data_IF_000790329931
#
_entry.id   IF_000790329931
#
_cell.length_a   1.000
_cell.length_b   1.000
_cell.length_c   1.000
_cell.angle_alpha   90.00
_cell.angle_beta   90.00
_cell.angle_gamma   90.00
#
_symmetry.space_group_name_H-M   'P 1'
#
loop_
_entity.id
_entity.type
_entity.pdbx_description
1 polymer ?
#
# COMPACT_ATOMS: atom_id res chain seq x y z
N UNK A 1 -3.53 12.99 -24.09
CA UNK A 1 -2.55 13.99 -22.69
C UNK A 1 -2.35 13.08 -21.43
N UNK A 2 -1.35 12.19 -21.06
CA UNK A 2 -1.22 11.35 -19.80
C UNK A 2 -1.22 12.58 -19.32
N UNK A 3 -2.29 12.58 -18.06
CA UNK A 3 -2.48 12.88 -16.86
C UNK A 3 -1.28 12.75 -15.65
N UNK A 4 -0.45 13.50 -15.89
CA UNK A 4 0.72 13.34 -14.90
C UNK A 4 0.16 13.66 -13.34
N UNK A 5 0.39 12.36 -12.75
CA UNK A 5 0.08 12.02 -11.48
C UNK A 5 0.78 13.11 -10.71
N UNK A 6 -0.07 14.20 -9.87
CA UNK A 6 0.75 14.88 -9.18
C UNK A 6 1.55 14.11 -7.74
N UNK A 7 3.11 13.92 -7.69
CA UNK A 7 3.00 13.59 -6.45
C UNK A 7 4.37 14.36 -5.68
N UNK A 8 4.06 13.94 -4.84
CA UNK A 8 5.06 14.81 -3.40
C UNK A 8 5.86 14.26 -2.80
N UNK A 9 6.63 14.60 -1.95
CA UNK A 9 7.10 13.71 -0.63
C UNK A 9 6.67 14.88 0.57
N UNK A 10 6.23 15.91 0.47
CA UNK A 10 5.73 16.06 2.02
C UNK A 10 4.63 15.58 2.42
N UNK A 11 4.66 14.95 3.09
CA UNK A 11 3.63 14.46 4.26
C UNK A 11 3.31 15.57 5.50
N UNK A 12 4.33 16.28 6.27
CA UNK A 12 3.95 16.46 7.33
C UNK A 12 3.66 17.51 7.26
N UNK A 13 1.81 17.37 7.33
CA UNK A 13 1.40 18.45 7.31
C UNK A 13 0.17 17.96 8.61
N UNK A 14 -0.74 18.66 9.09
CA UNK A 14 -1.80 18.68 9.89
C UNK A 14 -2.88 18.27 9.07
N UNK A 15 -3.87 17.93 9.17
CA UNK A 15 -5.37 18.18 8.47
C UNK A 15 -6.76 18.15 9.70
N UNK A 16 -7.76 19.21 9.60
CA UNK A 16 -8.57 19.74 10.69
C UNK A 16 -9.76 19.02 9.78
N UNK A 17 -10.78 18.46 10.51
CA UNK A 17 -12.02 18.36 10.13
C UNK A 17 -12.78 19.43 9.68
N UNK A 18 -13.65 20.16 9.23
CA UNK A 18 -14.55 21.44 9.55
C UNK A 18 -15.21 20.96 8.90
N UNK A 19 -16.63 21.60 9.79
CA UNK A 19 -18.05 21.31 9.19
C UNK A 19 -18.58 22.42 8.18
N UNK A 20 -19.01 21.86 6.71
CA UNK A 20 -19.88 22.73 6.36
C UNK A 20 -21.02 23.23 6.61
N UNK A 21 -21.11 24.56 6.37
CA UNK A 21 -22.69 24.84 7.04
C UNK A 21 -23.63 24.19 5.80
N UNK A 22 -25.17 24.33 5.94
CA UNK A 22 -26.34 24.06 5.17
C UNK A 22 -25.82 25.58 3.44
N UNK A 23 -25.92 25.56 2.72
CA UNK A 23 -25.79 26.53 1.64
C UNK A 23 -26.83 27.66 1.68
N UNK A 24 -27.84 27.38 1.98
CA UNK A 24 -28.82 28.58 2.17
C UNK A 24 -29.30 28.59 3.76
N UNK A 25 -29.14 27.83 4.61
CA UNK A 25 -29.88 28.24 5.37
C UNK A 25 -28.97 27.96 6.79
N UNK A 26 -27.77 28.09 6.18
CA UNK A 26 -26.59 27.97 7.28
C UNK A 26 -26.38 26.94 8.58
N UNK A 27 -27.55 26.47 8.73
CA UNK A 27 -27.86 25.18 9.58
C UNK A 27 -27.16 24.08 8.90
N UNK A 28 -26.95 22.94 10.17
CA UNK A 28 -25.52 21.97 9.94
C UNK A 28 -26.23 20.90 8.91
N UNK A 29 -25.19 20.64 7.48
CA UNK A 29 -25.40 19.96 6.52
C UNK A 29 -24.82 18.41 6.81
N UNK A 30 -24.28 18.13 7.96
CA UNK A 30 -23.71 16.89 8.21
C UNK A 30 -23.02 16.48 7.49
N UNK A 31 -22.40 17.57 6.25
CA UNK A 31 -21.11 17.08 5.86
C UNK A 31 -19.90 18.10 6.61
N UNK A 32 -18.60 17.19 6.35
CA UNK A 32 -17.18 18.00 6.42
C UNK A 32 -16.55 18.14 5.32
N UNK A 33 -15.24 19.15 5.86
CA UNK A 33 -14.18 19.46 4.91
C UNK A 33 -12.73 18.64 5.78
N UNK A 34 -12.03 17.60 5.25
CA UNK A 34 -10.74 17.94 5.85
C UNK A 34 -9.99 18.79 5.06
N UNK A 35 -9.28 19.71 5.73
CA UNK A 35 -8.74 20.88 5.10
C UNK A 35 -7.12 21.20 6.28
N UNK A 36 -6.18 21.20 5.35
CA UNK A 36 -4.62 21.33 5.44
C UNK A 36 -4.77 22.76 6.38
N UNK A 37 -4.07 22.76 7.61
CA UNK A 37 -3.28 23.19 8.50
C UNK A 37 -2.88 24.75 8.24
N UNK A 38 -1.76 24.15 6.96
CA UNK A 38 -0.39 25.00 6.55
C UNK A 38 -0.95 25.80 5.34
N UNK A 39 -1.74 25.48 4.47
CA UNK A 39 -2.48 25.88 3.20
C UNK A 39 -3.62 26.20 3.15
N UNK A 40 -4.28 25.77 3.97
CA UNK A 40 -6.09 25.96 3.78
C UNK A 40 -6.55 25.09 2.24
N UNK A 41 -5.76 24.13 1.72
CA UNK A 41 -6.20 23.49 0.50
C UNK A 41 -7.31 22.07 1.36
N UNK A 42 -8.45 22.43 0.67
CA UNK A 42 -8.94 21.23 1.15
C UNK A 42 -8.94 20.22 0.56
N UNK A 43 -8.71 18.93 1.07
CA UNK A 43 -8.33 17.71 0.84
C UNK A 43 -9.30 16.37 0.29
N UNK A 44 -10.66 17.20 0.97
CA UNK A 44 -11.84 15.73 0.78
C UNK A 44 -13.08 15.80 1.90
N UNK A 45 -14.28 15.95 1.31
CA UNK A 45 -15.50 15.58 1.63
C UNK A 45 -15.78 14.45 2.56
N UNK A 46 -15.90 14.50 4.01
CA UNK A 46 -16.73 13.58 4.52
C UNK A 46 -17.47 13.83 5.91
N UNK A 47 -17.71 12.91 6.46
CA UNK A 47 -19.12 12.88 7.38
C UNK A 47 -18.24 13.38 8.79
N UNK A 48 -19.16 13.67 9.62
CA UNK A 48 -18.84 13.38 11.38
C UNK A 48 -18.68 11.98 11.89
N UNK A 49 -18.42 11.35 11.21
CA UNK A 49 -17.94 9.54 11.48
C UNK A 49 -17.16 9.24 11.06
N UNK A 50 -16.18 10.14 10.22
CA UNK A 50 -15.04 10.23 9.72
C UNK A 50 -13.90 10.20 10.45
N UNK A 51 -13.24 9.28 11.27
CA UNK A 51 -11.88 9.45 12.04
C UNK A 51 -10.61 9.92 10.95
N UNK A 52 -10.41 11.27 11.18
CA UNK A 52 -9.06 11.57 11.21
C UNK A 52 -8.20 11.05 11.51
N UNK A 53 -6.96 10.50 11.04
CA UNK A 53 -6.08 10.45 11.23
C UNK A 53 -4.49 11.21 10.18
N UNK A 54 -3.78 12.03 10.72
CA UNK A 54 -2.18 12.42 10.47
C UNK A 54 -1.96 11.71 10.22
N UNK A 55 -0.90 11.70 8.64
CA UNK A 55 0.12 10.65 8.12
C UNK A 55 1.20 10.54 9.10
N UNK A 56 1.57 12.06 10.18
CA UNK A 56 2.46 11.56 11.17
C UNK A 56 2.05 10.64 12.61
N UNK A 57 1.13 10.49 12.88
CA UNK A 57 0.52 10.00 13.75
C UNK A 57 0.62 8.50 13.16
N UNK A 58 0.25 7.87 12.00
CA UNK A 58 0.59 6.72 11.31
C UNK A 58 2.11 6.53 10.99
N UNK A 59 2.31 7.05 10.80
CA UNK A 59 4.29 6.68 10.40
C UNK A 59 4.75 6.88 11.78
N UNK A 60 4.96 7.52 12.77
CA UNK A 60 5.38 7.68 14.15
C UNK A 60 5.21 6.03 14.68
N UNK A 61 3.99 5.55 14.73
CA UNK A 61 3.35 4.46 14.96
C UNK A 61 4.32 3.32 14.39
N UNK A 62 5.01 2.85 12.71
CA UNK A 62 5.23 2.22 12.32
C UNK A 62 6.59 2.27 12.14
N UNK A 63 7.74 3.36 12.43
CA UNK A 63 9.28 3.52 12.58
C UNK A 63 9.06 3.00 14.26
N UNK A 64 8.39 3.17 15.45
CA UNK A 64 8.30 3.22 16.53
C UNK A 64 8.48 1.25 16.61
N UNK A 65 7.70 0.87 16.05
CA UNK A 65 7.30 -0.67 15.73
C UNK A 65 8.67 -1.06 15.26
N UNK A 66 9.38 -0.54 14.31
CA UNK A 66 10.44 -0.73 13.73
C UNK A 66 11.77 -0.74 14.80
N UNK A 67 11.54 0.70 15.35
CA UNK A 67 12.65 0.69 16.01
C UNK A 67 13.05 -0.17 17.77
N UNK A 68 11.72 -1.06 17.89
CA UNK A 68 11.20 -1.48 18.95
C UNK A 68 11.81 -2.95 18.79
N UNK A 69 12.12 -3.11 17.59
CA UNK A 69 12.98 -4.67 16.83
C UNK A 69 13.87 -4.51 16.58
N UNK A 70 14.69 -3.38 16.47
CA UNK A 70 15.79 -2.87 15.98
C UNK A 70 16.21 -3.77 14.38
N UNK A 71 14.71 -3.46 13.69
CA UNK A 71 14.64 -3.78 12.22
C UNK A 71 15.28 -1.99 11.90
N UNK A 72 16.35 -2.60 11.33
CA UNK A 72 16.85 -1.30 10.00
C UNK A 72 16.03 -1.04 9.02
N UNK A 73 15.07 -0.07 8.44
CA UNK A 73 14.23 0.34 7.15
C UNK A 73 14.87 1.29 6.53
N UNK A 74 14.84 1.18 5.02
CA UNK A 74 14.64 2.35 3.98
C UNK A 74 13.88 2.63 3.56
N UNK A 75 12.44 4.04 4.57
CA UNK A 75 11.59 4.59 3.93
C UNK A 75 11.45 5.60 3.00
N UNK A 76 10.14 5.20 2.05
CA UNK A 76 10.02 6.19 0.59
C UNK A 76 8.11 6.83 1.23
N UNK A 77 8.34 7.89 1.69
CA UNK A 77 6.95 8.56 1.05
C UNK A 77 6.45 9.27 -0.05
N UNK A 78 4.76 9.02 -0.49
CA UNK A 78 4.70 9.20 -1.66
C UNK A 78 3.09 9.94 -1.53
N UNK A 79 3.08 11.30 -1.23
CA UNK A 79 2.07 12.02 -1.38
C UNK A 79 1.02 12.50 -2.44
N UNK A 80 -0.15 11.86 -2.56
CA UNK A 80 -0.68 11.94 -4.48
C UNK A 80 -2.01 13.07 -4.06
N UNK A 81 -2.02 13.78 -5.02
CA UNK A 81 -3.30 14.78 -5.29
C UNK A 81 -3.51 15.83 -4.14
N UNK A 82 -2.38 16.34 -4.28
CA UNK A 82 -1.68 17.69 -3.35
C UNK A 82 -2.34 17.50 -1.81
N UNK A 83 -1.63 16.45 -1.50
CA UNK A 83 -2.18 15.98 0.19
C UNK A 83 -2.78 14.97 0.30
N UNK A 84 -3.87 14.71 -0.65
CA UNK A 84 -5.46 13.75 0.13
C UNK A 84 -4.94 12.49 -0.06
N UNK A 85 -3.93 12.17 -0.43
CA UNK A 85 -3.38 10.15 -0.50
C UNK A 85 -2.01 10.18 0.22
N UNK A 86 -1.71 9.52 1.16
CA UNK A 86 -0.13 9.19 1.06
C UNK A 86 -0.39 7.60 1.34
N UNK A 87 1.15 7.58 1.09
CA UNK A 87 1.99 5.71 0.99
C UNK A 87 3.32 5.88 1.20
N UNK A 88 3.45 5.00 2.29
CA UNK A 88 5.07 5.00 3.12
C UNK A 88 5.18 3.50 2.49
N UNK A 89 6.65 3.57 1.98
CA UNK A 89 6.73 2.57 1.77
C UNK A 89 8.12 2.04 2.48
N UNK A 90 8.64 1.05 3.29
CA UNK A 90 9.56 0.64 4.33
C UNK A 90 10.26 -0.39 4.02
N UNK A 91 11.69 -0.77 3.33
CA UNK A 91 12.17 -2.18 2.81
C UNK A 91 12.99 -2.16 3.53
N UNK A 92 12.21 -3.51 4.46
CA UNK A 92 13.44 -3.63 5.45
C UNK A 92 14.58 -4.37 5.50
N UNK A 93 15.78 -4.08 6.06
CA UNK A 93 17.19 -4.22 5.98
C UNK A 93 17.57 -5.82 6.52
N UNK A 94 18.39 -6.22 5.69
CA UNK A 94 18.68 -7.31 7.10
C UNK A 94 18.86 -8.74 6.13
N UNK A 95 19.82 -9.81 6.34
CA UNK A 95 19.54 -10.87 5.54
C UNK A 95 18.66 -11.53 5.99
N UNK A 96 17.70 -11.55 6.96
CA UNK A 96 16.40 -12.51 7.46
C UNK A 96 15.04 -11.98 6.42
N UNK A 97 15.56 -10.76 6.07
CA UNK A 97 14.53 -9.87 5.29
C UNK A 97 15.10 -9.96 3.95
N UNK A 98 16.04 -10.60 3.18
CA UNK A 98 16.44 -11.33 2.09
C UNK A 98 15.59 -12.46 2.13
N UNK A 99 15.77 -13.05 0.76
CA UNK A 99 15.51 -14.66 0.31
C UNK A 99 16.24 -14.03 -1.47
N UNK A 100 17.04 -15.07 -1.71
CA UNK A 100 17.60 -15.75 -2.89
C UNK A 100 16.76 -16.86 -3.29
N UNK A 101 16.02 -16.38 -4.83
CA UNK A 101 15.48 -17.33 -5.41
C UNK A 101 16.45 -17.93 -6.48
N UNK A 102 17.34 -19.02 -5.91
CA UNK A 102 18.77 -19.33 -6.82
C UNK A 102 19.05 -19.97 -8.06
N UNK A 103 17.65 -20.45 -8.57
CA UNK A 103 17.52 -20.93 -9.61
C UNK A 103 17.19 -19.56 -10.64
N UNK A 104 17.13 -18.77 -10.44
CA UNK A 104 16.41 -17.61 -11.59
C UNK A 104 17.61 -16.32 -10.90
N UNK A 105 17.91 -16.73 -9.90
CA UNK A 105 19.34 -15.37 -9.69
C UNK A 105 18.90 -14.11 -9.11
N UNK A 106 17.28 -14.65 -8.71
CA UNK A 106 16.34 -12.95 -8.32
C UNK A 106 16.66 -12.65 -6.65
N UNK A 107 16.63 -11.90 -6.02
CA UNK A 107 17.07 -11.38 -5.02
C UNK A 107 15.55 -10.87 -4.30
N UNK A 108 14.65 -11.52 -3.48
CA UNK A 108 13.60 -10.63 -2.90
C UNK A 108 13.74 -10.24 -1.20
N UNK A 109 13.15 -8.71 -1.27
CA UNK A 109 13.27 -8.56 -0.18
C UNK A 109 11.67 -8.09 0.41
N UNK A 110 11.11 -8.18 2.21
CA UNK A 110 10.01 -7.62 2.43
C UNK A 110 10.06 -6.10 2.46
N UNK A 111 9.11 -5.76 2.31
CA UNK A 111 8.51 -4.33 2.11
C UNK A 111 7.07 -4.06 2.83
N UNK A 112 7.34 -3.62 3.83
CA UNK A 112 6.11 -2.75 4.38
C UNK A 112 5.08 -1.56 3.65
N UNK A 113 3.89 -1.34 3.17
CA UNK A 113 3.13 -0.47 2.84
C UNK A 113 2.24 0.17 4.00
N UNK A 114 2.43 1.82 4.30
CA UNK A 114 1.60 2.10 5.06
C UNK A 114 0.64 3.08 4.17
N UNK A 115 -0.60 3.18 4.15
CA UNK A 115 -1.49 4.11 3.84
C UNK A 115 -2.60 4.76 4.55
N UNK A 116 -2.61 5.99 3.56
CA UNK A 116 -3.63 6.82 4.09
C UNK A 116 -4.17 7.69 3.79
N UNK A 117 -5.41 8.19 3.66
CA UNK A 117 -6.24 9.23 2.86
C UNK A 117 -6.88 10.27 3.61
N UNK A 118 -7.22 11.46 3.28
CA UNK A 118 -8.26 12.17 3.98
C UNK A 118 -9.68 12.70 2.89
N UNK A 119 -9.66 11.86 1.57
CA UNK A 119 -10.82 12.31 1.12
C UNK A 119 -11.66 11.01 0.86
N UNK A 120 -11.64 9.64 1.99
CA UNK A 120 -12.11 8.62 1.87
C UNK A 120 -11.76 7.67 1.19
N UNK A 121 -10.99 7.70 -0.28
CA UNK A 121 -10.54 7.03 -1.23
C UNK A 121 -9.99 5.65 -0.73
N UNK A 122 -8.79 5.94 0.32
CA UNK A 122 -8.25 4.57 0.86
C UNK A 122 -8.54 4.59 2.57
N UNK A 123 -8.39 3.10 2.77
CA UNK A 123 -8.24 3.27 4.28
C UNK A 123 -7.14 3.19 5.14
N UNK A 124 -7.07 3.18 6.14
CA UNK A 124 -5.90 2.96 6.97
C UNK A 124 -4.90 1.77 6.73
N UNK A 125 -3.92 1.52 5.94
CA UNK A 125 -3.94 0.16 5.98
C UNK A 125 -2.27 0.04 5.91
N UNK A 126 -1.39 -0.85 7.08
CA UNK A 126 -0.49 -1.38 6.63
C UNK A 126 -0.41 -2.83 5.49
N UNK A 127 0.47 -2.96 5.11
CA UNK A 127 0.44 -3.94 3.94
C UNK A 127 2.23 -4.66 4.03
N UNK A 128 2.04 -6.00 4.32
CA UNK A 128 3.51 -6.51 4.57
C UNK A 128 3.27 -7.71 3.38
N UNK A 129 4.51 -7.14 2.07
CA UNK A 129 4.36 -7.93 1.13
C UNK A 129 6.41 -8.31 0.87
N UNK A 130 6.32 -9.24 -0.50
CA UNK A 130 7.21 -9.32 -1.19
C UNK A 130 7.55 -8.31 -2.31
N UNK A 131 8.63 -7.91 -2.56
CA UNK A 131 9.37 -7.39 -3.68
C UNK A 131 10.25 -7.78 -4.06
N UNK A 132 10.44 -8.23 -5.65
CA UNK A 132 11.51 -8.24 -6.23
C UNK A 132 12.58 -7.40 -6.36
N UNK A 133 13.84 -7.16 -5.65
CA UNK A 133 14.60 -6.40 -5.74
C UNK A 133 15.04 -5.57 -7.57
N UNK A 134 14.96 -6.57 -8.84
CA UNK A 134 15.22 -6.05 -9.86
C UNK A 134 14.34 -5.08 -10.16
N UNK A 135 12.62 -5.00 -9.79
CA UNK A 135 11.98 -4.01 -10.04
C UNK A 135 11.84 -2.59 -9.39
N UNK A 136 13.03 -2.21 -9.71
CA UNK A 136 12.87 -0.59 -9.19
C UNK A 136 11.82 0.05 -9.96
N UNK A 137 11.04 -0.17 -10.84
CA UNK A 137 10.07 0.36 -11.21
C UNK A 137 8.30 0.06 -10.25
N UNK A 138 8.94 -0.50 -9.03
CA UNK A 138 7.43 -0.75 -7.99
C UNK A 138 6.97 -2.16 -8.48
N UNK A 139 7.09 -3.05 -9.40
CA UNK A 139 6.51 -3.74 -9.72
C UNK A 139 6.44 -5.19 -8.67
N UNK A 140 5.73 -4.92 -7.39
CA UNK A 140 5.49 -5.67 -6.12
C UNK A 140 4.98 -6.91 -6.54
N UNK A 141 5.15 -8.13 -6.01
CA UNK A 141 4.33 -9.48 -6.33
C UNK A 141 3.00 -9.11 -5.93
N UNK A 142 1.84 -9.86 -6.51
CA UNK A 142 0.36 -9.80 -6.56
C UNK A 142 -0.06 -10.04 -5.01
N UNK A 143 0.89 -10.69 -4.26
CA UNK A 143 0.68 -11.10 -3.01
C UNK A 143 0.70 -10.09 -1.62
N UNK A 144 -0.27 -9.59 -1.08
CA UNK A 144 0.13 -9.03 0.21
C UNK A 144 0.36 -10.13 1.15
N UNK A 145 1.47 -10.92 1.62
CA UNK A 145 1.30 -12.12 2.62
C UNK A 145 0.40 -11.56 3.78
N UNK A 146 0.65 -10.36 4.75
CA UNK A 146 -0.48 -9.56 5.51
C UNK A 146 -0.75 -8.55 5.28
N UNK A 147 -2.49 -8.11 5.00
CA UNK A 147 -2.83 -6.63 5.18
C UNK A 147 -3.79 -6.33 6.87
N UNK A 148 -3.40 -5.54 7.08
CA UNK A 148 -4.14 -4.72 8.33
C UNK A 148 -4.80 -3.78 7.87
N UNK A 149 -5.82 -3.58 7.95
CA UNK A 149 -7.18 -2.83 7.37
C UNK A 149 -7.62 -2.71 8.66
N UNK A 150 -7.83 -0.94 8.27
CA UNK A 150 -8.75 -0.08 9.46
C UNK A 150 -9.87 0.83 8.42
N UNK A 151 -11.19 1.04 8.42
CA UNK A 151 -11.90 1.94 7.91
C UNK A 151 -11.58 3.25 8.48
N UNK A 152 -11.86 4.62 8.09
CA UNK A 152 -12.07 5.96 8.77
C UNK A 152 -13.17 5.62 9.61
N UNK A 153 -13.07 5.71 11.04
CA UNK A 153 -14.45 5.81 12.05
C UNK A 153 -13.66 6.48 13.03
N UNK A 154 -14.55 6.97 14.23
CA UNK A 154 -14.51 7.66 15.13
C UNK A 154 -13.65 6.86 16.27
N UNK A 155 -14.26 5.23 16.16
CA UNK A 155 -13.07 4.67 16.85
C UNK A 155 -11.99 3.94 16.12
N UNK A 156 -11.27 4.94 14.94
CA UNK A 156 -10.17 4.12 14.75
C UNK A 156 -8.95 4.87 15.65
N UNK A 157 -8.60 3.77 16.17
CA UNK A 157 -7.32 3.16 17.13
C UNK A 157 -6.06 3.22 16.27
N UNK A 158 -5.23 3.71 15.54
CA UNK A 158 -4.00 3.14 15.23
C UNK A 158 -3.15 2.11 15.99
N UNK A 159 -3.19 2.23 17.23
CA UNK A 159 -2.58 1.39 18.11
C UNK A 159 -3.07 -0.51 17.76
N UNK A 160 -4.57 -0.57 17.26
CA UNK A 160 -5.14 -1.77 17.06
C UNK A 160 -4.80 -2.17 16.09
N UNK A 161 -4.45 -1.51 14.90
CA UNK A 161 -4.27 -1.59 13.37
C UNK A 161 -2.75 -2.68 13.65
N UNK A 162 -1.87 -2.06 13.78
CA UNK A 162 -0.38 -2.41 13.76
C UNK A 162 -0.36 -2.92 15.31
N UNK A 163 -0.77 -3.48 15.93
CA UNK A 163 -0.40 -4.48 17.05
C UNK A 163 1.06 -4.96 17.29
N UNK A 164 1.97 -4.96 18.34
CA UNK A 164 2.88 -5.62 17.95
C UNK A 164 2.86 -7.01 17.87
N UNK A 165 1.87 -7.82 18.43
CA UNK A 165 1.30 -9.42 17.91
C UNK A 165 0.96 -9.48 16.71
N UNK A 166 0.69 -8.18 16.23
CA UNK A 166 -0.03 -8.33 14.32
C UNK A 166 1.26 -8.22 13.55
N UNK A 167 2.40 -7.41 13.90
CA UNK A 167 3.50 -7.44 13.46
C UNK A 167 4.32 -8.50 13.15
N UNK A 168 4.61 -9.29 14.60
CA UNK A 168 5.06 -10.48 14.87
C UNK A 168 4.55 -11.41 13.85
N UNK A 169 3.84 -11.76 14.03
CA UNK A 169 2.99 -12.39 13.26
C UNK A 169 3.22 -12.43 11.75
N UNK A 170 2.96 -11.65 11.55
CA UNK A 170 3.52 -10.93 10.07
C UNK A 170 4.25 -11.59 9.40
N UNK A 171 5.59 -10.84 10.77
CA UNK A 171 7.14 -11.09 10.15
C UNK A 171 7.43 -12.53 10.27
N UNK A 172 6.86 -13.57 11.29
CA UNK A 172 6.79 -14.83 11.05
C UNK A 172 6.13 -15.44 9.97
N UNK A 173 5.57 -15.11 9.33
CA UNK A 173 4.81 -15.86 7.78
C UNK A 173 6.18 -15.66 6.74
N UNK A 174 5.87 -14.47 7.12
CA UNK A 174 7.35 -14.07 5.82
C UNK A 174 8.51 -14.79 5.30
N UNK A 175 8.83 -15.52 6.44
CA UNK A 175 9.83 -16.38 6.20
C UNK A 175 9.83 -17.72 4.95
N UNK A 176 7.99 -17.95 5.31
CA UNK A 176 7.98 -19.44 4.64
C UNK A 176 7.25 -18.90 3.25
N UNK A 177 7.53 -17.62 3.34
CA UNK A 177 6.48 -17.08 1.25
C UNK A 177 7.79 -17.53 0.54
N UNK A 178 8.97 -17.59 1.23
CA UNK A 178 10.33 -17.56 0.18
C UNK A 178 10.10 -19.18 -1.06
N UNK A 179 9.49 -20.01 0.15
CA UNK A 179 9.22 -21.53 -0.53
C UNK A 179 8.35 -21.52 -1.26
N UNK A 180 7.37 -20.92 -1.52
CA UNK A 180 6.51 -20.55 -2.44
C UNK A 180 7.27 -19.93 -3.87
N UNK A 181 7.75 -18.81 -3.89
CA UNK A 181 8.67 -18.35 -5.04
C UNK A 181 9.67 -19.60 -5.47
N UNK A 182 10.44 -19.95 -4.44
CA UNK A 182 11.17 -20.90 -4.91
C UNK A 182 10.92 -22.36 -5.64
N UNK A 183 9.74 -22.70 -5.26
CA UNK A 183 8.35 -23.94 -6.32
C UNK A 183 8.38 -23.30 -7.27
N UNK A 184 7.71 -22.35 -7.52
CA UNK A 184 7.56 -21.46 -8.91
C UNK A 184 8.57 -21.44 -9.58
N UNK A 185 9.68 -20.74 -9.43
CA UNK A 185 11.29 -21.09 -10.06
C UNK A 185 11.47 -22.24 -10.80
N UNK A 186 10.86 -23.34 -9.98
CA UNK A 186 11.39 -24.47 -10.37
C UNK A 186 10.08 -24.97 -11.62
N UNK A 187 9.33 -24.15 -11.94
CA UNK A 187 8.30 -24.90 -13.00
C UNK A 187 9.06 -24.19 -13.99
N UNK A 188 9.19 -25.03 -15.07
CA UNK A 188 9.59 -24.41 -16.32
C UNK A 188 8.48 -24.36 -17.31
N UNK A 189 8.08 -23.34 -17.93
CA UNK A 189 6.65 -23.02 -18.47
C UNK A 189 6.91 -23.10 -20.19
N UNK A 190 6.48 -24.07 -20.88
CA UNK A 190 6.89 -23.69 -22.42
C UNK A 190 5.80 -22.14 -22.98
N UNK A 191 6.25 -21.96 -24.14
CA UNK A 191 5.63 -20.74 -24.60
C UNK A 191 3.80 -20.54 -24.71
N UNK A 192 3.75 -22.52 -24.82
CA UNK A 192 2.01 -22.35 -25.72
C UNK A 192 1.37 -22.60 -24.30
N UNK A 193 2.09 -23.07 -22.65
CA UNK A 193 1.38 -23.37 -21.93
C UNK A 193 1.31 -22.11 -21.65
N UNK A 194 1.97 -21.05 -21.44
CA UNK A 194 2.08 -19.29 -20.56
C UNK A 194 0.94 -18.87 -21.46
N UNK A 195 0.83 -19.47 -22.63
CA UNK A 195 -0.46 -18.61 -23.49
C UNK A 195 -1.68 -19.11 -23.41
N UNK A 196 -1.81 -20.46 -22.89
CA UNK A 196 -3.00 -21.43 -22.60
C UNK A 196 -3.38 -20.81 -20.67
N UNK A 197 -2.63 -20.71 -20.15
CA UNK A 197 -2.64 -20.21 -18.75
C UNK A 197 -3.35 -18.68 -18.90
N UNK A 198 -2.57 -17.64 -19.62
CA UNK A 198 -3.37 -16.20 -19.66
C UNK A 198 -4.71 -16.13 -20.49
N UNK A 199 -5.42 -17.53 -21.53
CA UNK A 199 -6.41 -17.74 -22.24
C UNK A 199 -7.43 -17.76 -20.38
N UNK A 200 -6.68 -18.99 -20.25
CA UNK A 200 -7.68 -19.15 -19.01
C UNK A 200 -8.04 -18.53 -18.04
N UNK A 201 -7.37 -17.43 -17.69
CA UNK A 201 -7.24 -16.51 -16.71
C UNK A 201 -8.42 -15.22 -17.24
N UNK A 202 -8.26 -15.12 -18.39
CA UNK A 202 -9.11 -14.47 -18.97
C UNK A 202 -10.45 -14.55 -19.05
N UNK A 203 -10.47 -16.06 -19.23
CA UNK A 203 -12.06 -16.93 -19.57
C UNK A 203 -12.15 -16.87 -17.93
N UNK A 204 -11.71 -17.23 -16.88
CA UNK A 204 -12.00 -17.22 -15.23
C UNK A 204 -12.69 -15.79 -14.67
N UNK A 205 -12.06 -14.96 -15.82
CA UNK A 205 -12.37 -13.44 -15.32
C UNK A 205 -11.56 -13.03 -14.33
N UNK A 206 -10.30 -13.48 -14.34
CA UNK A 206 -8.74 -12.83 -13.20
C UNK A 206 -8.40 -12.44 -13.62
N UNK A 207 -7.98 -11.84 -15.04
CA UNK A 207 -7.80 -10.63 -15.64
C UNK A 207 -8.42 -10.26 -16.69
N UNK A 208 -8.54 -9.08 -17.26
CA UNK A 208 -9.15 -8.42 -18.56
C UNK A 208 -8.54 -8.87 -19.91
N UNK A 209 -9.15 -8.74 -21.07
CA UNK A 209 -8.40 -9.15 -22.42
C UNK A 209 -7.53 -8.30 -22.87
N UNK A 210 -7.82 -7.15 -22.82
CA UNK A 210 -6.56 -6.17 -22.52
C UNK A 210 -5.48 -6.33 -21.71
N UNK A 211 -5.49 -6.61 -20.77
CA UNK A 211 -4.41 -7.00 -19.60
C UNK A 211 -3.65 -8.56 -20.39
N UNK A 212 -4.49 -9.71 -20.63
CA UNK A 212 -4.29 -11.06 -21.10
C UNK A 212 -3.03 -10.34 -22.57
N UNK A 213 -3.75 -9.37 -23.47
CA UNK A 213 -3.30 -9.03 -24.74
C UNK A 213 -1.75 -8.40 -24.26
N UNK A 214 -1.39 -7.69 -23.57
CA UNK A 214 -0.23 -7.18 -23.36
C UNK A 214 0.21 -7.71 -22.61
N UNK A 215 -0.01 -8.87 -21.50
CA UNK A 215 1.30 -9.31 -20.76
C UNK A 215 1.59 -10.67 -22.25
N UNK A 216 0.55 -11.17 -23.35
CA UNK A 216 1.45 -12.18 -23.77
C UNK A 216 2.13 -11.35 -25.31
N UNK A 217 1.97 -10.31 -25.33
CA UNK A 217 2.97 -9.56 -26.06
C UNK A 217 4.02 -9.74 -25.70
N UNK A 218 4.62 -8.95 -24.68
CA UNK A 218 6.11 -9.47 -23.60
C UNK A 218 6.27 -10.92 -23.84
N UNK A 219 5.32 -11.83 -23.42
CA UNK A 219 5.63 -13.22 -22.76
C UNK A 219 6.01 -13.86 -24.80
N UNK A 220 5.77 -12.95 -25.74
CA UNK A 220 6.30 -13.78 -26.72
C UNK A 220 7.92 -12.66 -27.72
N UNK A 221 7.75 -11.62 -27.22
CA UNK A 221 8.74 -11.25 -27.25
C UNK A 221 10.40 -11.41 -26.48
#
# INVERSE_FOLDING_TARGET
MPILAKQDQNYDYTVKQVAVPHPETGNKSGYFMNIRTDNDEILGWTSDRYGLVNNADLLDKADGAFEARGIDVTRKVIVTEGGAKMRAQYDLSGDMFRAEVPQVGDTMAYRLTAQNSFDRSLRISFALGLVRLICTNGMVTMEKEVEMVKKHSRQVNIGDIISDDALDNALSKLGDSVNVYGRLAQVELEQEQGLNILANLAKGKVISEKVRESIAHIWNS
#
